data_IF_511067944378
#
_entry.id   IF_511067944378
#
_cell.length_a   1.000
_cell.length_b   1.000
_cell.length_c   1.000
_cell.angle_alpha   90.00
_cell.angle_beta   90.00
_cell.angle_gamma   90.00
#
_symmetry.space_group_name_H-M   'P 1'
#
loop_
_entity.id
_entity.type
_entity.pdbx_description
1 polymer ?
#
# COMPACT_ATOMS: atom_id res chain seq x y z
N UNK A 1 -25.97 23.02 -3.73
CA UNK A 1 -24.51 22.67 -3.07
C UNK A 1 -24.13 21.81 -4.61
N UNK A 2 -22.56 22.49 -4.97
CA UNK A 2 -22.92 22.27 -6.58
C UNK A 2 -21.82 20.77 -6.35
N UNK A 3 -22.24 20.14 -7.15
CA UNK A 3 -21.27 18.62 -7.82
C UNK A 3 -20.14 19.00 -7.94
N UNK A 4 -18.95 19.41 -7.64
CA UNK A 4 -17.50 19.37 -8.36
C UNK A 4 -17.43 18.61 -9.79
N UNK A 5 -18.02 18.96 -10.88
CA UNK A 5 -18.31 18.50 -11.85
C UNK A 5 -17.09 17.63 -12.14
N UNK A 6 -15.70 18.60 -12.23
CA UNK A 6 -14.54 18.71 -13.09
C UNK A 6 -13.75 17.77 -11.73
N UNK A 7 -14.03 17.83 -10.62
CA UNK A 7 -13.41 16.77 -9.89
C UNK A 7 -13.51 15.01 -10.22
N UNK A 8 -14.88 14.99 -10.62
CA UNK A 8 -15.45 13.42 -10.80
C UNK A 8 -14.84 13.31 -12.29
N UNK A 9 -14.66 13.64 -12.98
CA UNK A 9 -14.18 13.84 -14.74
C UNK A 9 -12.73 13.38 -14.27
N UNK A 10 -12.18 14.35 -13.19
CA UNK A 10 -10.69 13.19 -13.28
C UNK A 10 -10.14 12.70 -12.58
N UNK A 11 -11.18 11.87 -11.54
CA UNK A 11 -11.28 10.94 -11.03
C UNK A 11 -11.06 9.52 -11.52
N UNK A 12 -12.55 9.68 -12.48
CA UNK A 12 -12.20 8.49 -13.69
C UNK A 12 -11.57 8.88 -14.92
N UNK A 13 -11.57 9.73 -15.43
CA UNK A 13 -10.59 9.48 -16.27
C UNK A 13 -8.64 8.82 -15.22
N UNK A 14 -8.38 9.57 -13.80
CA UNK A 14 -6.94 8.46 -13.40
C UNK A 14 -7.63 7.28 -13.43
N UNK A 15 -8.64 6.82 -12.59
CA UNK A 15 -8.77 5.32 -12.57
C UNK A 15 -8.69 4.61 -13.76
N UNK A 16 -9.64 5.23 -15.50
CA UNK A 16 -9.42 4.51 -16.54
C UNK A 16 -7.35 4.37 -16.76
N UNK A 17 -7.15 5.53 -16.47
CA UNK A 17 -5.64 5.39 -17.15
C UNK A 17 -4.91 4.26 -16.06
N UNK A 18 -5.19 4.11 -14.85
CA UNK A 18 -4.35 2.93 -13.85
C UNK A 18 -5.01 1.70 -14.57
N UNK A 19 -6.51 1.02 -15.04
CA UNK A 19 -6.84 0.45 -15.38
C UNK A 19 -5.99 0.13 -17.01
N UNK A 20 -6.41 0.75 -17.83
CA UNK A 20 -5.26 0.63 -19.33
C UNK A 20 -4.00 0.06 -18.90
N UNK A 21 -3.45 0.92 -18.00
CA UNK A 21 -1.47 0.23 -18.08
C UNK A 21 -1.45 -1.14 -16.75
N UNK A 22 -2.27 -1.00 -16.28
CA UNK A 22 -2.95 -2.57 -15.57
C UNK A 22 -3.02 -3.60 -16.55
N UNK A 23 -3.99 -3.47 -17.26
CA UNK A 23 -4.59 -4.05 -18.54
C UNK A 23 -3.40 -4.64 -19.26
N UNK A 24 -2.25 -3.51 -20.07
CA UNK A 24 -1.05 -3.41 -20.91
C UNK A 24 -0.14 -4.50 -20.02
N UNK A 25 -0.06 -4.30 -18.98
CA UNK A 25 1.26 -4.89 -17.69
C UNK A 25 0.91 -6.17 -18.18
N UNK A 26 -0.31 -6.61 -17.63
CA UNK A 26 -0.74 -7.98 -17.51
C UNK A 26 -0.81 -8.67 -19.08
N UNK A 27 -0.97 -8.16 -20.43
CA UNK A 27 -0.90 -8.08 -21.95
C UNK A 27 0.15 -8.47 -22.12
N UNK A 28 1.64 -7.78 -21.32
CA UNK A 28 2.94 -8.00 -21.75
C UNK A 28 3.64 -9.02 -21.13
N UNK A 29 3.06 -9.75 -20.45
CA UNK A 29 3.49 -11.09 -19.56
C UNK A 29 3.26 -11.88 -20.85
N UNK A 30 5.12 -12.72 -20.85
CA UNK A 30 5.02 -13.79 -21.79
C UNK A 30 4.81 -14.68 -21.69
N UNK A 31 4.21 -15.36 -22.56
CA UNK A 31 3.19 -16.95 -22.82
C UNK A 31 4.06 -18.05 -22.24
N UNK A 32 4.67 -18.28 -20.99
CA UNK A 32 5.08 -19.16 -20.57
C UNK A 32 5.75 -19.24 -18.92
N UNK A 33 5.26 -17.90 -18.44
CA UNK A 33 5.76 -17.83 -16.61
C UNK A 33 4.46 -17.78 -15.84
N UNK A 34 3.64 -19.27 -15.75
CA UNK A 34 2.75 -19.73 -14.85
C UNK A 34 3.31 -19.98 -13.81
N UNK A 35 4.90 -20.04 -13.14
CA UNK A 35 4.61 -20.31 -11.70
C UNK A 35 4.70 -19.14 -11.27
N UNK A 36 3.09 -19.40 -10.01
CA UNK A 36 3.28 -18.32 -8.93
C UNK A 36 4.34 -16.98 -8.48
N UNK A 37 5.40 -18.29 -8.28
CA UNK A 37 6.32 -17.88 -7.35
C UNK A 37 7.45 -16.79 -8.01
N UNK A 38 7.27 -16.96 -9.60
CA UNK A 38 7.96 -16.05 -10.59
C UNK A 38 7.80 -14.48 -10.98
N UNK A 39 5.85 -14.90 -10.39
CA UNK A 39 5.10 -13.46 -10.71
C UNK A 39 5.30 -12.75 -9.43
N UNK A 40 5.25 -13.26 -8.10
CA UNK A 40 5.85 -12.53 -6.68
C UNK A 40 7.12 -12.00 -6.58
N UNK A 41 7.76 -12.68 -7.23
CA UNK A 41 9.08 -11.74 -7.34
C UNK A 41 9.62 -11.15 -8.42
N UNK A 42 9.04 -10.88 -9.24
CA UNK A 42 8.95 -10.01 -10.97
C UNK A 42 10.68 -10.66 -11.14
N UNK A 43 10.57 -12.08 -11.65
CA UNK A 43 12.39 -12.71 -11.69
C UNK A 43 13.05 -11.92 -11.55
N UNK A 44 13.13 -11.20 -10.29
CA UNK A 44 14.37 -10.72 -9.31
C UNK A 44 14.81 -9.39 -9.96
N UNK A 45 14.04 -9.20 -11.69
CA UNK A 45 15.10 -8.10 -12.54
C UNK A 45 14.94 -6.26 -12.04
N UNK A 46 13.43 -6.20 -11.30
CA UNK A 46 13.12 -4.74 -10.30
C UNK A 46 14.48 -4.16 -10.41
N UNK A 47 15.01 -2.92 -11.37
CA UNK A 47 15.93 -2.29 -10.62
C UNK A 47 15.64 -1.01 -9.65
N UNK A 48 16.61 -0.70 -9.26
CA UNK A 48 16.21 0.41 -7.58
C UNK A 48 15.59 1.26 -7.97
N UNK A 49 15.11 1.73 -9.13
CA UNK A 49 14.66 3.17 -9.33
C UNK A 49 13.27 2.73 -9.12
N UNK A 50 12.73 1.79 -9.43
CA UNK A 50 11.59 1.73 -9.68
C UNK A 50 10.92 1.10 -8.38
N UNK A 51 12.07 0.08 -7.76
CA UNK A 51 12.10 -0.43 -6.40
C UNK A 51 11.55 0.65 -5.56
N UNK A 52 12.20 1.78 -5.65
CA UNK A 52 12.20 3.06 -4.56
C UNK A 52 10.97 3.48 -5.27
N UNK A 53 10.14 3.81 -6.17
CA UNK A 53 8.84 4.23 -6.48
C UNK A 53 7.49 3.25 -5.66
N UNK A 54 7.86 2.20 -6.40
CA UNK A 54 6.78 0.91 -6.12
C UNK A 54 6.42 1.09 -4.42
N UNK A 55 8.39 0.78 -3.03
CA UNK A 55 7.92 0.93 -1.98
C UNK A 55 7.55 2.13 -1.36
N UNK A 56 7.86 3.72 -2.33
CA UNK A 56 7.23 4.51 -1.96
C UNK A 56 5.74 4.67 -2.15
N UNK A 57 5.27 4.43 -2.89
CA UNK A 57 3.52 4.41 -3.43
C UNK A 57 2.99 3.21 -2.24
N UNK A 58 3.77 2.35 -1.52
CA UNK A 58 2.83 1.53 -0.67
C UNK A 58 2.94 1.97 0.61
N UNK A 59 3.91 3.06 0.97
CA UNK A 59 4.18 3.48 2.23
C UNK A 59 3.14 4.96 2.56
N UNK A 60 3.12 5.67 1.49
CA UNK A 60 2.80 7.00 1.20
C UNK A 60 0.81 6.97 0.30
N UNK A 61 0.27 6.49 1.33
CA UNK A 61 -1.06 6.36 1.65
C UNK A 61 -2.32 7.26 2.12
N UNK A 62 -3.14 7.12 1.54
CA UNK A 62 -4.35 8.42 1.88
C UNK A 62 -4.47 8.48 3.65
N UNK A 63 -4.02 7.45 4.18
CA UNK A 63 -4.47 7.07 5.63
C UNK A 63 -3.04 8.21 6.39
N UNK A 64 -2.08 8.07 5.46
CA UNK A 64 -0.61 8.90 5.86
C UNK A 64 -0.52 10.45 5.42
N UNK A 65 -1.11 10.69 4.58
CA UNK A 65 -1.58 12.02 3.91
C UNK A 65 -2.71 12.67 5.02
N UNK A 66 -3.02 12.19 5.09
CA UNK A 66 -4.60 12.64 6.10
C UNK A 66 -3.91 12.75 7.48
N UNK A 67 -3.28 12.09 8.07
CA UNK A 67 -3.18 12.03 9.45
C UNK A 67 -1.77 12.58 9.32
N UNK A 68 -0.84 12.67 8.28
CA UNK A 68 0.43 13.54 8.88
C UNK A 68 -0.42 15.69 8.86
N UNK A 69 -1.52 15.32 7.56
CA UNK A 69 -1.69 17.09 7.58
C UNK A 69 -2.67 17.39 8.98
N UNK A 70 -3.07 16.27 9.52
CA UNK A 70 -3.77 16.32 10.95
C UNK A 70 -2.97 17.12 11.98
N UNK A 71 -1.84 16.32 11.93
CA UNK A 71 -0.79 16.82 13.06
C UNK A 71 -0.19 18.28 12.74
N UNK A 72 0.30 17.56 11.36
CA UNK A 72 1.01 19.46 11.17
C UNK A 72 -0.31 20.49 11.52
N UNK A 73 -1.52 20.04 11.31
CA UNK A 73 -2.42 21.12 11.68
C UNK A 73 -2.31 21.88 12.99
N UNK A 74 -2.40 20.76 13.62
CA UNK A 74 -2.62 20.89 15.43
C UNK A 74 -1.38 21.07 16.07
N UNK A 75 0.09 20.63 15.92
CA UNK A 75 1.09 20.81 16.47
C UNK A 75 2.36 21.19 15.91
N UNK A 76 2.12 21.83 14.27
CA UNK A 76 2.69 22.59 13.50
C UNK A 76 3.82 22.32 12.76
N UNK A 77 4.56 21.77 11.84
CA UNK A 77 5.50 21.59 10.98
C UNK A 77 6.85 20.68 11.57
N UNK A 78 7.09 21.07 13.03
CA UNK A 78 8.43 20.05 13.61
C UNK A 78 8.20 18.64 13.86
N UNK A 79 6.77 18.36 13.44
CA UNK A 79 6.33 17.03 13.85
C UNK A 79 5.84 16.35 12.95
N UNK A 80 6.29 16.97 11.88
CA UNK A 80 6.38 15.98 10.04
C UNK A 80 7.64 15.24 9.84
N UNK A 81 7.49 14.25 11.61
CA UNK A 81 8.31 13.65 11.31
C UNK A 81 8.67 12.31 10.78
N UNK A 82 7.56 11.77 10.26
CA UNK A 82 6.75 10.36 9.98
C UNK A 82 7.95 10.21 8.90
N UNK A 83 8.10 11.17 7.52
CA UNK A 83 8.74 10.92 6.63
C UNK A 83 10.07 10.20 6.37
N UNK A 84 10.82 10.93 7.39
CA UNK A 84 12.22 11.06 7.98
C UNK A 84 12.64 9.54 8.21
N UNK A 85 11.27 9.34 9.50
CA UNK A 85 11.27 7.84 10.12
C UNK A 85 10.91 6.51 9.16
N UNK A 86 10.34 6.84 7.92
CA UNK A 86 9.67 5.70 7.06
C UNK A 86 10.85 5.77 6.06
N UNK A 87 11.82 6.79 5.20
CA UNK A 87 12.69 7.04 4.50
C UNK A 87 14.31 6.31 5.06
N UNK A 88 14.50 6.69 6.36
CA UNK A 88 15.46 5.64 7.21
C UNK A 88 14.84 4.23 7.34
N UNK A 89 14.04 4.03 7.43
CA UNK A 89 13.90 2.60 7.95
C UNK A 89 13.47 1.72 6.49
N UNK A 90 12.76 1.93 5.18
CA UNK A 90 13.51 1.73 4.18
C UNK A 90 14.71 1.57 3.53
N UNK A 91 15.60 2.66 3.70
CA UNK A 91 17.01 2.54 3.66
C UNK A 91 18.12 1.37 4.45
N UNK A 92 17.57 1.35 5.82
CA UNK A 92 18.43 0.27 6.85
C UNK A 92 17.99 -0.77 6.57
N UNK A 93 16.31 -1.14 6.11
CA UNK A 93 15.84 -2.48 5.53
C UNK A 93 16.11 -2.91 4.55
N UNK A 94 16.69 -1.98 3.27
CA UNK A 94 16.73 -2.59 2.06
C UNK A 94 18.32 -3.13 2.10
N UNK A 95 19.34 -1.76 2.90
CA UNK A 95 21.07 -2.58 3.09
C UNK A 95 21.03 -3.14 3.68
N UNK A 96 20.53 -3.76 4.64
CA UNK A 96 20.60 -4.90 5.83
C UNK A 96 19.97 -6.18 4.86
N UNK A 97 18.71 -6.03 4.61
CA UNK A 97 17.90 -7.26 4.63
C UNK A 97 17.67 -7.57 3.13
N UNK A 98 17.62 -6.67 2.18
CA UNK A 98 17.62 -6.93 1.12
C UNK A 98 18.58 -8.04 0.11
N UNK A 99 19.45 -7.88 0.50
CA UNK A 99 20.79 -8.51 0.26
C UNK A 99 20.74 -9.82 0.64
N UNK A 100 20.89 -10.06 1.75
CA UNK A 100 20.56 -11.80 2.47
C UNK A 100 19.43 -12.25 1.82
N UNK A 101 18.36 -11.72 2.02
CA UNK A 101 17.09 -12.45 1.53
C UNK A 101 17.05 -12.88 -0.15
N UNK A 102 17.54 -12.06 -0.70
CA UNK A 102 18.01 -12.29 -2.34
C UNK A 102 19.34 -13.63 -1.98
N UNK A 103 19.86 -13.40 -1.56
CA UNK A 103 21.04 -14.54 -1.83
C UNK A 103 20.63 -15.71 -1.56
N UNK A 104 19.41 -16.04 -0.52
CA UNK A 104 18.91 -17.06 -0.20
C UNK A 104 17.19 -17.53 -0.34
N UNK A 105 17.29 -16.81 -1.36
CA UNK A 105 16.09 -17.20 -2.51
C UNK A 105 15.09 -17.33 -1.62
N UNK A 106 14.90 -15.96 -0.10
CA UNK A 106 13.21 -16.15 0.39
C UNK A 106 12.36 -15.10 -0.40
N UNK A 107 11.24 -15.43 -0.54
CA UNK A 107 9.86 -14.62 -0.91
C UNK A 107 9.02 -14.38 -0.19
N UNK A 108 9.19 -14.53 1.27
CA UNK A 108 8.48 -13.96 2.20
C UNK A 108 9.33 -13.69 3.44
N UNK A 109 9.11 -12.13 3.79
CA UNK A 109 9.60 -12.13 5.30
C UNK A 109 9.32 -12.54 6.04
N UNK A 110 8.88 -13.99 6.41
CA UNK A 110 8.83 -14.95 7.03
C UNK A 110 9.09 -15.88 6.74
N UNK A 111 9.72 -16.12 5.67
CA UNK A 111 10.80 -17.87 5.51
C UNK A 111 12.00 -17.27 6.38
N UNK A 112 13.12 -16.43 6.63
CA UNK A 112 13.76 -16.86 7.36
C UNK A 112 13.70 -16.74 8.94
N UNK A 113 12.61 -16.42 9.54
CA UNK A 113 11.96 -17.30 10.61
C UNK A 113 11.28 -18.29 10.75
N UNK A 114 10.56 -18.67 9.90
CA UNK A 114 10.12 -20.17 9.73
C UNK A 114 10.96 -21.54 9.82
N UNK A 115 11.75 -21.27 8.78
CA UNK A 115 13.75 -21.87 8.76
C UNK A 115 14.25 -21.77 9.75
N UNK A 116 14.12 -20.80 10.53
CA UNK A 116 15.01 -21.26 12.03
C UNK A 116 14.14 -21.47 13.14
N UNK A 117 12.68 -21.34 13.26
CA UNK A 117 12.12 -22.12 14.31
C UNK A 117 11.07 -22.44 13.86
N UNK A 118 11.05 -23.13 12.81
CA UNK A 118 10.06 -24.30 12.60
C UNK A 118 8.68 -23.64 11.70
N UNK A 119 7.85 -24.41 11.03
CA UNK A 119 6.49 -23.99 10.12
C UNK A 119 5.75 -23.50 11.54
N UNK A 120 5.66 -24.45 12.57
CA UNK A 120 4.97 -23.78 13.41
C UNK A 120 4.71 -22.41 13.94
N UNK A 121 6.23 -21.63 14.18
CA UNK A 121 6.31 -20.14 14.75
C UNK A 121 6.06 -19.58 13.04
N UNK A 122 6.46 -19.93 11.88
CA UNK A 122 5.79 -19.00 10.80
C UNK A 122 4.00 -18.71 10.69
N UNK A 123 3.49 -19.73 11.10
CA UNK A 123 2.00 -20.07 10.96
C UNK A 123 1.57 -18.83 12.22
N UNK A 124 2.69 -18.80 13.28
CA UNK A 124 1.81 -18.04 14.67
C UNK A 124 2.48 -16.32 14.55
N UNK A 125 3.45 -16.48 13.20
CA UNK A 125 3.91 -14.83 13.31
C UNK A 125 3.27 -14.47 11.82
N UNK A 126 2.66 -14.87 11.41
CA UNK A 126 1.62 -14.99 9.91
C UNK A 126 0.14 -14.15 11.08
N UNK A 127 -0.45 -14.65 12.10
CA UNK A 127 -1.09 -13.57 12.52
C UNK A 127 -1.37 -12.30 12.82
N UNK A 128 -0.48 -11.96 13.54
CA UNK A 128 0.27 -10.03 13.59
C UNK A 128 0.21 -9.85 12.31
N UNK A 129 1.18 -10.54 11.49
CA UNK A 129 1.02 -9.82 9.79
C UNK A 129 -0.40 -9.58 8.98
N UNK A 130 -1.40 -10.55 9.39
CA UNK A 130 -2.15 -10.97 8.41
C UNK A 130 -3.19 -9.59 9.40
N UNK A 131 -3.07 -9.56 10.24
CA UNK A 131 -4.16 -8.41 11.27
C UNK A 131 -3.29 -7.08 10.90
N UNK A 132 -1.72 -6.48 10.63
CA UNK A 132 -1.09 -5.55 10.20
C UNK A 132 -1.84 -5.06 9.48
N UNK A 133 -1.98 -6.13 8.16
CA UNK A 133 -2.51 -5.69 6.95
C UNK A 133 -3.95 -5.26 6.65
N UNK A 134 -4.81 -5.83 7.46
CA UNK A 134 -6.16 -5.81 7.39
C UNK A 134 -6.51 -4.22 8.81
N UNK A 135 -5.71 -4.03 9.33
CA UNK A 135 -5.70 -2.44 10.10
C UNK A 135 -5.19 -1.48 8.90
N UNK A 136 -4.09 -1.68 8.35
CA UNK A 136 -3.67 -0.73 7.50
C UNK A 136 -4.61 -0.51 6.35
N UNK A 137 -5.14 -1.98 6.04
CA UNK A 137 -6.41 -1.36 4.33
C UNK A 137 -7.42 -0.76 4.83
N UNK A 138 -7.96 -1.18 6.38
CA UNK A 138 -9.00 -0.34 6.90
C UNK A 138 -8.78 1.02 7.26
N UNK A 139 -7.80 1.48 7.38
CA UNK A 139 -7.52 2.80 7.13
C UNK A 139 -7.55 3.40 6.12
N UNK A 140 -6.72 3.25 5.03
CA UNK A 140 -7.01 3.56 4.03
C UNK A 140 -8.66 3.77 3.51
N UNK A 141 -9.27 2.77 3.77
CA UNK A 141 -10.55 2.39 2.95
C UNK A 141 -11.52 3.84 4.00
N UNK A 142 -10.92 3.64 5.14
CA UNK A 142 -11.36 5.13 5.86
C UNK A 142 -11.11 6.41 5.20
N UNK A 143 -9.62 7.11 4.86
CA UNK A 143 -9.29 7.78 4.12
C UNK A 143 -9.92 8.28 2.91
N UNK A 144 -9.99 6.88 2.08
CA UNK A 144 -10.52 6.72 1.25
C UNK A 144 -11.94 7.45 1.14
N UNK A 145 -12.90 7.27 1.97
CA UNK A 145 -14.27 7.21 2.47
C UNK A 145 -14.63 9.01 2.82
N UNK A 146 -13.71 9.63 3.77
CA UNK A 146 -13.39 10.93 4.40
C UNK A 146 -13.07 11.55 3.16
N UNK A 147 -12.29 11.48 2.18
CA UNK A 147 -12.21 12.44 0.90
C UNK A 147 -13.07 12.37 -0.16
N UNK A 148 -13.94 11.38 -0.09
CA UNK A 148 -14.77 11.27 -1.05
C UNK A 148 -16.37 11.95 -0.32
N UNK A 149 -16.23 12.34 0.59
CA UNK A 149 -17.71 12.75 1.12
C UNK A 149 -17.35 14.23 1.14
N UNK A 150 -16.20 14.80 1.08
CA UNK A 150 -16.16 16.05 0.35
C UNK A 150 -16.47 16.57 -1.01
N UNK A 151 -16.42 15.19 -2.60
CA UNK A 151 -16.89 15.15 -3.30
C UNK A 151 -18.06 14.79 -3.61
N UNK A 152 -18.69 14.10 -3.03
CA UNK A 152 -19.76 13.50 -3.28
C UNK A 152 -20.83 13.63 -2.19
N UNK A 153 -21.92 15.10 -1.75
CA UNK A 153 -22.59 14.72 -0.76
C UNK A 153 -23.96 14.04 -1.44
N UNK A 154 -24.31 13.15 -2.60
CA UNK A 154 -25.26 12.36 -2.02
C UNK A 154 -24.87 10.72 -1.92
N UNK A 155 -23.46 10.64 -2.02
CA UNK A 155 -23.15 9.49 -1.38
C UNK A 155 -23.44 9.50 0.24
N UNK A 156 -23.17 10.36 1.38
CA UNK A 156 -23.65 10.75 2.48
C UNK A 156 -24.36 9.93 2.84
N UNK A 157 -25.54 10.19 2.48
CA UNK A 157 -26.68 9.89 2.51
C UNK A 157 -26.61 8.38 2.92
N UNK A 158 -26.07 7.00 2.07
CA UNK A 158 -25.69 5.89 1.77
C UNK A 158 -25.02 5.53 2.92
N UNK A 159 -23.87 6.06 3.06
CA UNK A 159 -22.12 5.99 4.06
C UNK A 159 -23.32 5.95 5.48
N UNK A 160 -23.87 7.32 5.55
CA UNK A 160 -24.90 7.61 7.17
C UNK A 160 -25.64 6.18 7.41
N UNK A 161 -26.16 5.87 5.98
CA UNK A 161 -27.12 4.50 6.50
C UNK A 161 -26.45 3.21 6.91
N UNK A 162 -25.20 3.08 6.34
CA UNK A 162 -24.32 1.99 7.04
C UNK A 162 -23.68 2.20 7.80
N UNK A 163 -23.36 3.63 8.40
CA UNK A 163 -23.19 3.93 9.61
C UNK A 163 -23.86 3.38 10.68
N UNK A 164 -25.19 3.46 10.65
CA UNK A 164 -26.66 3.40 11.10
C UNK A 164 -26.97 2.11 11.79
N UNK A 165 -26.50 1.32 10.82
CA UNK A 165 -27.06 -0.08 11.18
C UNK A 165 -26.07 -1.15 11.63
N UNK A 166 -25.03 -0.56 12.42
CA UNK A 166 -23.63 -1.04 13.42
C UNK A 166 -24.29 -0.08 14.51
#
# INVERSE_FOLDING_TARGET
MAINIGGVIAIVIFYLLILFVGIWAAKKKPEGEDDADDVMVAGRSIGVFVGIFTMTATWVGGGYINGTAEAVYDTGLVWCQAPFGYAMSLIFGGVLFANKMRSQGYVTMLDPLQDKFGGRMGGLLFLPALCGEVFWSAAILGALGASVQHLLPLISLLIVIFKCVE
#
